data_IF_805901716476
#
_entry.id   IF_805901716476
#
_cell.length_a   1.000
_cell.length_b   1.000
_cell.length_c   1.000
_cell.angle_alpha   90.00
_cell.angle_beta   90.00
_cell.angle_gamma   90.00
#
_symmetry.space_group_name_H-M   'P 1'
#
loop_
_entity.id
_entity.type
_entity.pdbx_description
1 polymer ?
2 water ?
#
# COMPACT_ATOMS: atom_id res chain seq x y z
N UNK A 19 16.25 -3.30 -14.67
CA UNK A 19 14.87 -3.38 -14.10
C UNK A 19 14.16 -4.58 -14.70
N UNK A 20 13.72 -5.53 -13.84
CA UNK A 20 12.82 -6.57 -14.31
C UNK A 20 11.58 -5.95 -14.94
N UNK A 21 10.95 -6.69 -15.85
CA UNK A 21 9.71 -6.25 -16.47
C UNK A 21 8.54 -6.93 -15.78
N UNK A 22 7.68 -6.17 -15.12
CA UNK A 22 6.56 -6.75 -14.39
C UNK A 22 5.24 -6.68 -15.16
N UNK A 23 5.33 -6.38 -16.46
CA UNK A 23 4.13 -6.20 -17.27
C UNK A 23 3.89 -7.39 -18.18
N UNK A 24 4.59 -8.49 -17.94
CA UNK A 24 4.57 -9.63 -18.86
C UNK A 24 3.67 -10.79 -18.45
N UNK A 25 2.91 -10.63 -17.37
CA UNK A 25 1.98 -11.66 -16.95
C UNK A 25 0.72 -11.57 -17.77
N UNK A 26 0.16 -12.70 -18.16
CA UNK A 26 -1.06 -12.74 -18.97
C UNK A 26 -2.32 -12.90 -18.15
N UNK A 27 -2.18 -13.11 -16.84
CA UNK A 27 -3.34 -13.23 -15.97
C UNK A 27 -2.96 -12.94 -14.52
N UNK A 28 -3.97 -12.61 -13.73
CA UNK A 28 -3.84 -12.50 -12.28
C UNK A 28 -3.30 -13.83 -11.69
N UNK A 29 -3.85 -14.94 -12.16
CA UNK A 29 -3.38 -16.26 -11.73
C UNK A 29 -1.90 -16.52 -11.99
N UNK A 30 -1.43 -16.13 -13.18
CA UNK A 30 -0.03 -16.26 -13.53
C UNK A 30 0.88 -15.38 -12.65
N UNK A 31 0.45 -14.14 -12.41
CA UNK A 31 1.16 -13.27 -11.48
C UNK A 31 1.27 -13.83 -10.06
N UNK A 32 0.15 -14.34 -9.52
CA UNK A 32 0.16 -14.93 -8.17
C UNK A 32 1.11 -16.12 -8.09
N UNK A 33 1.08 -16.96 -9.12
CA UNK A 33 1.96 -18.12 -9.21
C UNK A 33 3.42 -17.66 -9.15
N UNK A 34 3.75 -16.63 -9.94
CA UNK A 34 5.11 -16.11 -9.95
C UNK A 34 5.60 -15.58 -8.61
N UNK A 35 4.72 -15.18 -7.72
CA UNK A 35 5.18 -14.70 -6.42
C UNK A 35 4.82 -15.67 -5.32
N UNK A 36 4.57 -16.93 -5.71
CA UNK A 36 4.22 -18.03 -4.79
C UNK A 36 2.96 -17.76 -3.95
N UNK A 37 2.05 -16.92 -4.46
CA UNK A 37 0.84 -16.54 -3.71
C UNK A 37 -0.43 -17.15 -4.30
N UNK A 38 -0.26 -18.20 -5.09
CA UNK A 38 -1.37 -18.78 -5.82
C UNK A 38 -2.45 -19.39 -4.91
N UNK A 39 -2.16 -19.52 -3.62
CA UNK A 39 -3.15 -19.98 -2.67
C UNK A 39 -4.31 -18.99 -2.55
N UNK A 40 -4.11 -17.74 -3.00
CA UNK A 40 -5.15 -16.71 -2.87
C UNK A 40 -5.88 -16.45 -4.17
N UNK A 41 -5.67 -17.35 -5.13
CA UNK A 41 -6.28 -17.22 -6.44
C UNK A 41 -7.80 -17.05 -6.38
N UNK A 42 -8.46 -17.88 -5.58
CA UNK A 42 -9.92 -17.83 -5.51
C UNK A 42 -10.37 -16.54 -4.85
N UNK A 43 -9.61 -16.08 -3.87
CA UNK A 43 -9.87 -14.80 -3.18
C UNK A 43 -9.93 -13.65 -4.19
N UNK A 44 -8.94 -13.58 -5.07
CA UNK A 44 -8.85 -12.51 -6.06
C UNK A 44 -10.01 -12.66 -7.05
N UNK A 45 -10.23 -13.89 -7.53
CA UNK A 45 -11.32 -14.13 -8.48
C UNK A 45 -12.68 -13.79 -7.87
N UNK A 46 -12.92 -14.30 -6.66
CA UNK A 46 -14.23 -14.12 -5.99
C UNK A 46 -14.55 -12.66 -5.83
N UNK A 47 -13.52 -11.83 -5.66
CA UNK A 47 -13.75 -10.40 -5.48
C UNK A 47 -13.69 -9.65 -6.80
N UNK A 48 -13.63 -10.38 -7.91
CA UNK A 48 -13.65 -9.77 -9.24
C UNK A 48 -12.37 -9.04 -9.65
N UNK A 49 -11.23 -9.47 -9.11
CA UNK A 49 -9.95 -9.00 -9.62
C UNK A 49 -9.55 -9.92 -10.74
N UNK A 50 -10.06 -9.61 -11.93
CA UNK A 50 -9.91 -10.47 -13.09
C UNK A 50 -8.85 -9.96 -14.10
N UNK A 51 -8.32 -8.77 -13.87
CA UNK A 51 -7.29 -8.18 -14.70
C UNK A 51 -6.14 -7.66 -13.84
N UNK A 52 -4.95 -7.53 -14.42
CA UNK A 52 -3.81 -7.05 -13.65
C UNK A 52 -3.86 -5.53 -13.48
N UNK A 53 -4.57 -4.89 -14.40
CA UNK A 53 -4.89 -3.46 -14.29
C UNK A 53 -5.59 -3.16 -12.96
N UNK A 54 -6.61 -3.93 -12.62
CA UNK A 54 -7.34 -3.71 -11.36
C UNK A 54 -6.50 -4.06 -10.13
N UNK A 55 -5.68 -5.10 -10.27
CA UNK A 55 -4.75 -5.48 -9.23
C UNK A 55 -3.73 -4.36 -8.98
N UNK A 56 -3.21 -3.75 -10.04
CA UNK A 56 -2.22 -2.69 -9.88
C UNK A 56 -2.79 -1.46 -9.14
N UNK A 57 -4.11 -1.29 -9.12
CA UNK A 57 -4.73 -0.15 -8.40
C UNK A 57 -5.03 -0.40 -6.90
N UNK A 58 -4.73 -1.60 -6.40
CA UNK A 58 -5.10 -1.96 -5.03
C UNK A 58 -4.20 -1.28 -3.98
N UNK A 59 -4.84 -0.92 -2.87
CA UNK A 59 -4.18 -0.50 -1.63
C UNK A 59 -4.20 -1.66 -0.61
N UNK A 60 -3.56 -1.45 0.54
CA UNK A 60 -3.58 -2.40 1.66
C UNK A 60 -5.00 -2.80 2.11
N UNK A 61 -5.91 -1.83 2.04
CA UNK A 61 -7.32 -2.04 2.35
C UNK A 61 -7.99 -3.05 1.43
N UNK A 62 -7.71 -2.95 0.12
CA UNK A 62 -8.18 -3.94 -0.83
C UNK A 62 -7.59 -5.32 -0.50
N UNK A 63 -6.31 -5.36 -0.15
CA UNK A 63 -5.65 -6.61 0.18
C UNK A 63 -6.30 -7.25 1.42
N UNK A 64 -6.55 -6.43 2.45
CA UNK A 64 -7.18 -6.90 3.68
C UNK A 64 -8.59 -7.39 3.44
N UNK A 65 -9.31 -6.75 2.52
CA UNK A 65 -10.66 -7.16 2.10
C UNK A 65 -10.72 -8.56 1.52
N UNK A 66 -9.60 -9.03 0.96
CA UNK A 66 -9.53 -10.38 0.37
C UNK A 66 -9.38 -11.47 1.43
N UNK A 67 -9.24 -11.06 2.68
CA UNK A 67 -9.03 -12.00 3.75
C UNK A 67 -7.62 -12.54 3.79
N UNK A 68 -6.67 -11.84 3.15
CA UNK A 68 -5.26 -12.19 3.28
C UNK A 68 -4.78 -11.56 4.57
N UNK A 69 -4.52 -12.38 5.57
CA UNK A 69 -4.27 -11.88 6.91
C UNK A 69 -2.82 -12.01 7.41
N UNK A 70 -2.05 -12.99 6.93
CA UNK A 70 -0.63 -13.08 7.34
C UNK A 70 0.07 -11.82 6.85
N UNK A 71 0.77 -11.15 7.76
CA UNK A 71 1.39 -9.86 7.45
C UNK A 71 2.43 -10.02 6.35
N UNK A 72 3.12 -11.15 6.39
CA UNK A 72 4.15 -11.45 5.42
C UNK A 72 3.61 -11.58 4.02
N UNK A 73 2.39 -12.12 3.90
CA UNK A 73 1.74 -12.25 2.61
C UNK A 73 1.24 -10.92 2.09
N UNK A 74 0.64 -10.12 2.98
CA UNK A 74 0.21 -8.77 2.66
C UNK A 74 1.37 -7.95 2.11
N UNK A 75 2.54 -8.09 2.71
CA UNK A 75 3.70 -7.30 2.31
C UNK A 75 4.28 -7.78 0.99
N UNK A 76 4.40 -9.09 0.81
CA UNK A 76 4.87 -9.63 -0.46
C UNK A 76 3.97 -9.10 -1.61
N UNK A 77 2.65 -9.26 -1.46
CA UNK A 77 1.65 -8.84 -2.44
C UNK A 77 1.67 -7.33 -2.70
N UNK A 78 1.64 -6.53 -1.62
CA UNK A 78 1.74 -5.08 -1.75
C UNK A 78 3.01 -4.66 -2.47
N UNK A 79 4.11 -5.34 -2.16
CA UNK A 79 5.38 -5.06 -2.82
C UNK A 79 5.34 -5.34 -4.32
N UNK A 80 4.75 -6.48 -4.67
CA UNK A 80 4.67 -6.90 -6.05
C UNK A 80 3.71 -5.98 -6.80
N UNK A 81 2.62 -5.60 -6.14
CA UNK A 81 1.64 -4.68 -6.71
C UNK A 81 2.28 -3.33 -7.03
N UNK A 82 3.09 -2.83 -6.10
CA UNK A 82 3.83 -1.59 -6.30
C UNK A 82 4.70 -1.57 -7.55
N UNK A 83 5.60 -2.55 -7.68
CA UNK A 83 6.49 -2.69 -8.85
C UNK A 83 5.69 -2.75 -10.17
N UNK A 84 4.61 -3.50 -10.12
CA UNK A 84 3.63 -3.61 -11.19
C UNK A 84 3.03 -2.25 -11.56
N UNK A 85 2.49 -1.55 -10.56
CA UNK A 85 1.81 -0.27 -10.76
C UNK A 85 2.73 0.78 -11.39
N UNK A 86 3.99 0.79 -10.96
CA UNK A 86 4.99 1.72 -11.45
C UNK A 86 5.19 1.61 -12.97
N UNK A 87 5.03 0.40 -13.51
CA UNK A 87 5.30 0.16 -14.94
C UNK A 87 4.02 0.12 -15.75
N UNK A 88 2.92 -0.16 -15.07
CA UNK A 88 1.63 -0.40 -15.66
C UNK A 88 0.79 0.86 -15.69
N UNK A 89 0.89 1.72 -14.67
CA UNK A 89 -0.10 2.80 -14.53
C UNK A 89 0.41 4.19 -14.93
N UNK B 12 -15.54 -2.43 2.85
CA UNK B 12 -15.69 -3.07 4.18
C UNK B 12 -16.56 -4.33 4.10
N UNK B 13 -16.16 -5.34 4.87
CA UNK B 13 -16.84 -6.64 4.93
C UNK B 13 -16.50 -7.34 6.25
N UNK B 14 -16.77 -8.64 6.34
CA UNK B 14 -16.35 -9.44 7.49
C UNK B 14 -14.83 -9.58 7.65
N UNK B 15 -14.12 -9.35 6.54
CA UNK B 15 -12.66 -9.42 6.47
C UNK B 15 -11.95 -8.14 6.92
N UNK B 16 -12.37 -7.02 6.34
CA UNK B 16 -11.75 -5.73 6.59
C UNK B 16 -12.79 -4.80 7.24
N UNK B 17 -12.63 -4.58 8.55
CA UNK B 17 -13.61 -3.86 9.37
C UNK B 17 -13.73 -2.36 9.03
N UNK B 18 -12.68 -1.79 8.43
CA UNK B 18 -12.73 -0.39 8.00
C UNK B 18 -11.42 0.37 8.01
N UNK B 19 -10.51 0.01 8.93
CA UNK B 19 -9.23 0.71 9.08
C UNK B 19 -8.03 -0.26 8.99
N UNK B 20 -7.00 0.07 8.20
CA UNK B 20 -5.87 -0.84 8.10
C UNK B 20 -4.98 -0.83 9.36
N UNK B 21 -4.18 -1.88 9.52
CA UNK B 21 -3.29 -1.96 10.66
C UNK B 21 -1.97 -1.30 10.28
N UNK B 22 -1.76 -0.08 10.76
CA UNK B 22 -0.54 0.64 10.36
C UNK B 22 0.68 0.27 11.19
N UNK B 23 0.49 -0.61 12.17
CA UNK B 23 1.58 -0.95 13.10
C UNK B 23 2.47 -2.07 12.54
N UNK B 24 2.09 -2.63 11.41
CA UNK B 24 2.82 -3.73 10.77
C UNK B 24 3.92 -3.28 9.82
N UNK B 25 4.04 -1.98 9.57
CA UNK B 25 4.99 -1.52 8.55
C UNK B 25 6.37 -1.42 9.13
N UNK B 26 7.36 -1.88 8.39
CA UNK B 26 8.76 -1.87 8.85
C UNK B 26 9.54 -0.62 8.42
N UNK B 27 8.95 0.20 7.56
CA UNK B 27 9.64 1.36 6.98
C UNK B 27 8.63 2.35 6.43
N UNK B 28 9.07 3.60 6.23
CA UNK B 28 8.25 4.65 5.63
C UNK B 28 7.84 4.21 4.22
N UNK B 29 8.80 3.60 3.53
CA UNK B 29 8.59 3.05 2.20
C UNK B 29 7.47 2.02 2.10
N UNK B 30 7.43 1.06 3.02
CA UNK B 30 6.32 0.09 3.06
C UNK B 30 4.99 0.76 3.34
N UNK B 31 5.00 1.76 4.20
CA UNK B 31 3.80 2.51 4.48
C UNK B 31 3.32 3.25 3.22
N UNK B 32 4.23 3.94 2.54
CA UNK B 32 3.84 4.72 1.38
C UNK B 32 3.26 3.84 0.27
N UNK B 33 3.91 2.72 0.00
CA UNK B 33 3.38 1.76 -0.98
C UNK B 33 2.00 1.20 -0.62
N UNK B 34 1.77 0.95 0.67
CA UNK B 34 0.49 0.37 1.13
C UNK B 34 -0.66 1.29 0.79
N UNK B 35 -0.40 2.60 0.80
CA UNK B 35 -1.41 3.62 0.49
C UNK B 35 -1.21 4.29 -0.88
N UNK B 36 -0.46 3.62 -1.77
CA UNK B 36 -0.17 4.09 -3.13
C UNK B 36 0.44 5.48 -3.19
N UNK B 37 1.25 5.84 -2.21
CA UNK B 37 1.85 7.15 -2.20
C UNK B 37 3.36 7.06 -2.38
N UNK B 38 3.83 5.90 -2.88
CA UNK B 38 5.25 5.63 -3.00
C UNK B 38 6.01 6.64 -3.89
N UNK B 39 5.25 7.36 -4.72
CA UNK B 39 5.83 8.41 -5.55
C UNK B 39 6.43 9.54 -4.71
N UNK B 40 6.04 9.63 -3.43
CA UNK B 40 6.58 10.65 -2.53
C UNK B 40 7.69 10.17 -1.59
N UNK B 41 8.25 9.00 -1.89
CA UNK B 41 9.29 8.38 -1.09
C UNK B 41 10.47 9.34 -0.88
N UNK B 42 10.95 9.94 -1.97
CA UNK B 42 12.07 10.88 -1.89
C UNK B 42 11.77 12.16 -1.13
N UNK B 43 10.52 12.61 -1.22
CA UNK B 43 10.04 13.75 -0.45
C UNK B 43 10.17 13.52 1.06
N UNK B 44 9.86 12.31 1.51
CA UNK B 44 9.94 11.99 2.93
C UNK B 44 11.40 11.86 3.34
N UNK B 45 12.17 11.13 2.53
CA UNK B 45 13.61 10.98 2.69
C UNK B 45 14.35 12.32 2.74
N UNK B 46 14.17 13.15 1.71
CA UNK B 46 14.84 14.44 1.65
C UNK B 46 14.54 15.29 2.88
N UNK B 47 13.37 15.09 3.47
CA UNK B 47 12.96 15.91 4.58
C UNK B 47 13.37 15.30 5.93
N UNK B 48 13.99 14.11 5.89
CA UNK B 48 14.52 13.52 7.11
C UNK B 48 13.59 12.54 7.82
N UNK B 49 12.43 12.26 7.21
CA UNK B 49 11.47 11.31 7.76
C UNK B 49 11.88 9.90 7.41
N UNK B 50 12.75 9.32 8.24
CA UNK B 50 13.29 8.00 7.97
C UNK B 50 12.74 6.92 8.89
N UNK B 51 11.77 7.31 9.71
CA UNK B 51 11.09 6.36 10.59
C UNK B 51 9.61 6.68 10.63
N UNK B 52 8.82 5.65 10.91
CA UNK B 52 7.39 5.82 11.03
C UNK B 52 6.99 6.57 12.30
N UNK B 53 7.84 6.53 13.33
CA UNK B 53 7.58 7.36 14.53
C UNK B 53 7.65 8.86 14.22
N UNK B 54 8.62 9.28 13.40
CA UNK B 54 8.64 10.64 12.85
C UNK B 54 7.41 10.99 12.04
N UNK B 55 7.01 10.07 11.15
CA UNK B 55 5.85 10.29 10.31
C UNK B 55 4.57 10.45 11.15
N UNK B 56 4.37 9.53 12.10
CA UNK B 56 3.21 9.52 13.00
C UNK B 56 3.03 10.87 13.69
N UNK B 57 4.12 11.60 13.86
CA UNK B 57 4.13 12.88 14.56
C UNK B 57 3.94 14.10 13.64
N UNK B 58 3.66 13.88 12.35
CA UNK B 58 3.60 14.99 11.40
C UNK B 58 2.28 15.73 11.44
N UNK B 59 2.33 17.02 11.15
CA UNK B 59 1.15 17.86 11.00
C UNK B 59 0.96 18.21 9.52
N UNK B 60 -0.18 18.85 9.21
CA UNK B 60 -0.51 19.23 7.83
C UNK B 60 0.57 20.15 7.25
N UNK B 61 1.16 20.97 8.12
CA UNK B 61 2.24 21.89 7.76
C UNK B 61 3.49 21.12 7.36
N UNK B 62 3.81 20.08 8.14
CA UNK B 62 4.90 19.18 7.79
C UNK B 62 4.66 18.51 6.44
N UNK B 63 3.44 18.04 6.22
CA UNK B 63 3.06 17.38 4.98
C UNK B 63 3.21 18.33 3.79
N UNK B 64 2.74 19.55 3.94
CA UNK B 64 2.85 20.50 2.83
C UNK B 64 4.27 20.94 2.55
N UNK B 65 5.11 20.95 3.58
CA UNK B 65 6.50 21.34 3.37
C UNK B 65 7.27 20.23 2.64
N UNK B 66 6.60 19.11 2.36
CA UNK B 66 7.19 17.99 1.61
C UNK B 66 7.14 18.19 0.09
N UNK B 67 6.48 19.27 -0.33
CA UNK B 67 6.30 19.58 -1.74
C UNK B 67 5.19 18.75 -2.38
N UNK B 68 4.34 18.14 -1.56
CA UNK B 68 3.20 17.41 -2.07
C UNK B 68 2.12 18.43 -2.40
N UNK B 69 1.73 18.49 -3.67
CA UNK B 69 0.87 19.58 -4.15
C UNK B 69 -0.58 19.18 -4.36
N UNK B 70 -0.82 17.96 -4.85
CA UNK B 70 -2.18 17.47 -5.08
C UNK B 70 -2.97 17.32 -3.78
N UNK B 71 -4.10 18.02 -3.72
CA UNK B 71 -4.93 18.07 -2.52
C UNK B 71 -5.43 16.69 -2.07
N UNK B 72 -5.86 15.85 -3.01
CA UNK B 72 -6.29 14.50 -2.67
C UNK B 72 -5.19 13.68 -2.01
N UNK B 73 -3.97 13.86 -2.50
CA UNK B 73 -2.80 13.18 -1.97
C UNK B 73 -2.44 13.66 -0.56
N UNK B 74 -2.43 14.97 -0.36
CA UNK B 74 -2.29 15.57 0.97
C UNK B 74 -3.30 14.99 1.95
N UNK B 75 -4.55 14.94 1.51
CA UNK B 75 -5.62 14.42 2.32
C UNK B 75 -5.39 12.95 2.65
N UNK B 76 -5.06 12.15 1.64
CA UNK B 76 -4.82 10.73 1.87
C UNK B 76 -3.67 10.54 2.86
N UNK B 77 -2.58 11.26 2.65
CA UNK B 77 -1.43 11.15 3.53
C UNK B 77 -1.81 11.54 4.98
N UNK B 78 -2.53 12.66 5.13
CA UNK B 78 -2.91 13.19 6.43
C UNK B 78 -3.83 12.27 7.20
N UNK B 79 -4.80 11.70 6.49
CA UNK B 79 -5.76 10.76 7.08
C UNK B 79 -5.05 9.48 7.52
N UNK B 80 -4.06 9.08 6.73
CA UNK B 80 -3.25 7.92 7.03
C UNK B 80 -2.38 8.16 8.28
N UNK B 81 -1.80 9.36 8.38
CA UNK B 81 -0.99 9.75 9.53
C UNK B 81 -1.83 9.77 10.81
N UNK B 82 -3.05 10.28 10.70
CA UNK B 82 -3.97 10.29 11.83
C UNK B 82 -4.20 8.89 12.38
N UNK B 83 -4.54 7.94 11.51
CA UNK B 83 -4.80 6.55 11.92
C UNK B 83 -3.54 5.97 12.55
N UNK B 84 -2.40 6.22 11.90
CA UNK B 84 -1.11 5.72 12.36
C UNK B 84 -0.71 6.25 13.74
N UNK B 85 -0.88 7.55 13.93
CA UNK B 85 -0.66 8.19 15.22
C UNK B 85 -1.54 7.55 16.30
N UNK B 86 -2.82 7.38 16.00
CA UNK B 86 -3.73 6.85 17.01
C UNK B 86 -3.22 5.47 17.44
N UNK B 87 -2.91 4.63 16.45
CA UNK B 87 -2.50 3.26 16.67
C UNK B 87 -1.13 3.10 17.33
N UNK B 88 -0.20 4.02 17.08
CA UNK B 88 1.15 3.94 17.61
C UNK B 88 1.33 4.76 18.89
N UNK B 89 0.68 5.93 18.94
CA UNK B 89 0.96 6.95 19.97
C UNK B 89 -0.16 7.15 21.00
N UNK B 90 -1.37 6.70 20.68
CA UNK B 90 -2.54 6.96 21.55
C UNK B 90 -2.99 5.71 22.30
#
# INVERSE_FOLDING_TARGET
MHHHHHHSSGRENLYFQGTPDFTTFCSVGEWLQAIKMERYKDNFTAAGYNSLESVARMTIEDVMSLGITLVGHQKKIMSSIQTMRAQMLH
MHHHHHHSSGRENLYFQGTPDFTTFCSVGEWLQAIKMERYKDNFTAAGYNSLESVARMTIEDVMSLGITLVGHQKKIMSSIQTMRAQMLH
#
